data_IF_215667164937
#
_entry.id   IF_215667164937
#
_cell.length_a   1.000
_cell.length_b   1.000
_cell.length_c   1.000
_cell.angle_alpha   90.00
_cell.angle_beta   90.00
_cell.angle_gamma   90.00
#
_symmetry.space_group_name_H-M   'P 1'
#
loop_
_entity.id
_entity.type
_entity.pdbx_description
1 polymer ?
#
# COMPACT_ATOMS: atom_id res chain seq x y z
N UNK A 1 23.87 -1.78 12.67
CA UNK A 1 24.51 -2.97 13.19
C UNK A 1 23.44 -3.29 14.45
N UNK A 2 23.16 -4.37 14.17
CA UNK A 2 22.09 -4.95 15.36
C UNK A 2 22.66 -4.99 17.18
N UNK A 3 23.95 -4.47 16.67
CA UNK A 3 24.61 -4.35 18.63
C UNK A 3 25.16 -3.14 19.09
N UNK A 4 24.59 -2.28 18.22
CA UNK A 4 25.11 -0.73 18.33
C UNK A 4 23.58 -0.27 19.27
N UNK A 5 23.71 0.40 20.49
CA UNK A 5 22.77 0.56 21.27
C UNK A 5 22.39 1.82 20.84
N UNK A 6 21.98 2.15 19.71
CA UNK A 6 21.27 3.69 19.10
C UNK A 6 19.65 3.10 19.12
N UNK A 7 19.15 4.24 19.56
CA UNK A 7 17.60 4.47 19.80
C UNK A 7 17.41 4.77 18.29
N UNK A 8 16.46 4.37 17.71
CA UNK A 8 15.47 4.12 16.64
C UNK A 8 14.66 5.56 16.53
N UNK A 9 14.53 6.48 15.64
CA UNK A 9 13.84 7.83 15.71
C UNK A 9 13.59 7.52 14.05
N UNK A 10 12.51 6.71 13.70
CA UNK A 10 12.25 6.77 11.93
C UNK A 10 10.61 7.10 11.97
N UNK A 11 10.53 8.18 10.52
CA UNK A 11 9.36 8.00 9.70
C UNK A 11 9.25 8.02 8.46
N UNK A 12 8.07 6.76 9.00
CA UNK A 12 7.01 6.48 7.46
C UNK A 12 6.33 8.21 7.00
N UNK A 13 6.29 8.13 5.69
CA UNK A 13 5.39 9.71 5.47
C UNK A 13 4.60 8.80 4.21
N UNK A 14 3.83 9.04 4.52
CA UNK A 14 2.69 9.42 2.98
C UNK A 14 2.78 10.26 1.97
N UNK A 15 2.51 9.72 0.78
CA UNK A 15 2.20 11.21 -0.24
C UNK A 15 1.12 12.47 -0.21
N UNK A 16 1.55 13.32 -0.67
CA UNK A 16 0.69 14.21 -0.48
C UNK A 16 -1.20 13.65 -0.60
N UNK A 17 -1.95 13.99 0.59
CA UNK A 17 -3.28 13.89 0.53
C UNK A 17 -3.92 14.85 0.28
N UNK A 18 -4.68 14.86 -0.95
CA UNK A 18 -5.51 16.47 -1.14
C UNK A 18 -7.10 16.12 -0.24
N UNK A 19 -6.89 16.94 0.90
CA UNK A 19 -7.89 16.78 1.46
C UNK A 19 -9.07 17.45 1.39
N UNK A 20 -8.94 19.13 0.85
CA UNK A 20 -9.92 19.76 -0.50
C UNK A 20 -11.30 18.81 -1.17
N UNK A 21 -10.23 18.65 -1.72
CA UNK A 21 -10.81 17.62 -2.83
C UNK A 21 -11.68 16.45 -2.63
N UNK A 22 -11.08 15.72 -1.52
CA UNK A 22 -11.45 14.29 -0.91
C UNK A 22 -12.67 14.31 -0.85
N UNK A 23 -13.91 12.93 -1.15
CA UNK A 23 -15.32 13.06 -1.41
C UNK A 23 -15.56 12.32 0.27
N UNK A 24 -14.36 12.32 1.07
CA UNK A 24 -14.69 11.72 2.52
C UNK A 24 -13.37 12.63 2.85
N UNK A 25 -13.25 12.93 4.02
CA UNK A 25 -11.81 13.81 4.41
C UNK A 25 -11.13 12.81 5.66
N UNK A 26 -11.05 11.62 5.44
CA UNK A 26 -10.75 10.96 6.37
C UNK A 26 -9.37 10.30 6.00
N UNK A 27 -9.20 9.35 6.80
CA UNK A 27 -8.04 8.09 6.51
C UNK A 27 -8.52 6.75 7.25
N UNK A 28 -7.93 5.95 6.92
CA UNK A 28 -7.36 4.89 8.12
C UNK A 28 -6.41 3.77 7.30
N UNK A 29 -6.34 2.76 8.89
CA UNK A 29 -5.11 1.63 8.14
C UNK A 29 -5.33 0.95 9.17
N UNK A 30 -4.40 -0.24 8.63
CA UNK A 30 -3.85 -1.51 10.09
C UNK A 30 -3.08 -1.30 10.54
N UNK A 31 -2.73 -1.82 11.75
CA UNK A 31 -1.78 -1.63 12.30
C UNK A 31 -1.71 -3.65 13.21
N UNK A 32 -0.73 -4.18 12.46
CA UNK A 32 -0.37 -5.34 13.82
C UNK A 32 1.25 -4.95 14.92
N UNK A 33 1.07 -5.97 15.88
CA UNK A 33 2.84 -6.22 16.06
C UNK A 33 2.98 -7.20 16.91
N UNK A 34 4.37 -7.30 17.25
CA UNK A 34 5.04 -8.49 18.15
C UNK A 34 5.90 -7.77 18.76
N UNK A 35 6.62 -9.07 19.50
CA UNK A 35 8.06 -8.16 20.48
C UNK A 35 7.43 -7.50 21.11
N UNK A 36 6.44 -7.42 22.10
CA UNK A 36 6.43 -5.69 22.70
C UNK A 36 7.31 -5.49 23.55
N UNK A 37 7.82 -4.28 23.63
CA UNK A 37 8.49 -3.70 24.42
C UNK A 37 7.92 -2.32 24.83
N UNK A 38 7.97 -1.84 26.24
CA UNK A 38 7.18 -0.42 26.70
C UNK A 38 8.33 0.79 26.09
N UNK A 39 9.06 0.68 25.89
CA UNK A 39 10.40 1.91 25.50
C UNK A 39 9.96 2.17 23.69
N UNK A 40 9.28 1.19 23.27
CA UNK A 40 8.39 1.57 22.05
C UNK A 40 7.35 2.34 21.73
N UNK A 41 7.52 2.60 20.88
CA UNK A 41 6.15 3.61 19.87
C UNK A 41 5.89 3.82 19.01
N UNK A 42 4.71 4.09 18.47
CA UNK A 42 4.53 4.04 16.87
C UNK A 42 3.47 5.62 17.34
N UNK A 43 3.85 6.44 16.75
CA UNK A 43 2.82 7.58 16.69
C UNK A 43 2.63 8.10 15.68
N UNK A 44 1.32 8.63 15.80
CA UNK A 44 0.34 9.43 14.24
C UNK A 44 0.30 10.69 14.27
N UNK A 45 0.81 11.22 12.88
CA UNK A 45 0.61 12.79 12.67
C UNK A 45 0.55 12.97 11.73
N UNK A 46 -0.24 14.47 11.76
CA UNK A 46 -0.46 14.97 10.42
C UNK A 46 0.31 16.21 10.34
N UNK A 47 1.42 16.23 8.96
CA UNK A 47 1.83 17.09 8.52
C UNK A 47 1.67 17.78 7.58
N UNK A 48 2.24 18.99 7.66
CA UNK A 48 2.18 20.45 6.38
C UNK A 48 3.40 19.89 5.29
N UNK A 49 3.91 19.06 6.11
CA UNK A 49 5.34 19.04 5.16
C UNK A 49 5.78 17.50 5.01
N UNK A 50 5.98 16.66 3.59
CA UNK A 50 6.80 15.35 3.83
C UNK A 50 8.03 15.74 4.09
N UNK A 51 7.78 15.99 5.62
CA UNK A 51 10.29 15.59 6.36
C UNK A 51 9.09 15.42 7.60
N UNK A 52 10.11 14.77 8.03
CA UNK A 52 10.24 14.77 9.81
C UNK A 52 10.35 16.15 10.56
N UNK A 53 11.08 17.10 10.22
CA UNK A 53 11.17 18.02 10.62
C UNK A 53 10.13 19.22 9.80
N UNK A 54 8.93 18.72 9.61
CA UNK A 54 7.81 19.60 8.63
C UNK A 54 7.42 21.06 10.11
N UNK A 55 6.99 22.18 9.53
CA UNK A 55 6.92 23.56 10.62
C UNK A 55 5.68 22.89 11.47
N UNK A 56 4.52 22.14 10.98
CA UNK A 56 3.36 21.81 11.62
C UNK A 56 3.37 20.28 11.57
N UNK A 57 3.12 19.85 12.93
CA UNK A 57 2.81 18.32 13.39
C UNK A 57 2.17 18.01 14.46
N UNK A 58 0.87 18.04 13.80
CA UNK A 58 -0.10 17.15 14.83
C UNK A 58 -0.06 15.80 15.30
N UNK A 59 0.25 15.27 16.50
CA UNK A 59 -0.25 14.09 16.79
C UNK A 59 -1.09 13.70 17.15
N UNK A 60 -1.81 12.84 16.32
CA UNK A 60 -3.53 12.29 16.34
C UNK A 60 -3.45 10.93 17.51
N UNK A 61 -4.84 10.87 18.13
CA UNK A 61 -5.31 10.04 18.95
C UNK A 61 -5.71 8.82 18.24
N UNK A 62 -4.77 8.12 17.75
CA UNK A 62 -5.74 6.89 16.98
C UNK A 62 -5.51 5.85 17.64
N UNK A 63 -6.37 4.57 17.41
CA UNK A 63 -5.86 3.00 17.95
C UNK A 63 -4.94 2.75 17.10
N UNK A 64 -3.59 2.05 17.68
CA UNK A 64 -3.22 1.41 16.51
C UNK A 64 -2.98 -0.45 17.76
N UNK A 65 -2.10 -1.10 17.33
CA UNK A 65 -2.32 -2.74 17.98
C UNK A 65 -1.34 -2.13 18.98
N UNK A 66 -1.52 -3.24 20.21
CA UNK A 66 -0.84 -3.29 21.57
C UNK A 66 -0.63 -4.68 21.61
N UNK A 67 0.24 -5.02 22.47
CA UNK A 67 0.35 -5.78 23.39
C UNK A 67 -0.64 -6.73 24.09
N UNK A 68 -1.82 -5.89 24.12
CA UNK A 68 -3.32 -6.43 24.82
C UNK A 68 -3.92 -6.94 23.93
N UNK A 69 -3.81 -6.75 22.44
CA UNK A 69 -4.46 -7.20 21.25
C UNK A 69 -3.68 -8.74 21.02
N UNK A 70 -2.39 -8.68 21.44
CA UNK A 70 -1.66 -9.97 21.22
C UNK A 70 -0.71 -9.90 19.91
N UNK A 71 -0.02 -10.89 19.57
CA UNK A 71 0.95 -11.02 18.70
C UNK A 71 0.82 -11.11 17.19
N UNK A 72 1.28 -10.46 16.28
CA UNK A 72 0.54 -10.91 14.97
C UNK A 72 -1.07 -10.83 14.30
N UNK A 73 -1.46 -9.68 15.52
CA UNK A 73 -3.36 -9.15 15.70
C UNK A 73 -3.42 -8.11 14.66
N UNK A 74 -3.66 -8.03 13.34
CA UNK A 74 -4.55 -6.70 12.71
C UNK A 74 -5.71 -6.01 13.75
N UNK A 75 -5.26 -4.91 13.84
CA UNK A 75 -6.14 -3.88 14.60
C UNK A 75 -6.50 -2.64 13.72
N UNK A 76 -8.00 -2.41 13.43
CA UNK A 76 -8.41 -1.35 12.56
C UNK A 76 -8.47 -0.13 13.27
N UNK A 77 -7.51 1.12 12.73
CA UNK A 77 -7.42 1.92 13.00
C UNK A 77 -9.15 2.71 13.54
N UNK A 78 -10.29 2.32 12.81
CA UNK A 78 -10.62 3.51 12.07
C UNK A 78 -11.00 4.30 11.65
N UNK A 79 -11.95 4.89 10.93
CA UNK A 79 -12.32 6.05 9.94
C UNK A 79 -11.50 7.47 10.89
N UNK A 80 -10.22 8.24 10.54
CA UNK A 80 -10.02 8.99 11.44
C UNK A 80 -10.39 10.83 10.35
N UNK A 81 -10.58 11.37 11.12
CA UNK A 81 -10.78 12.78 10.07
C UNK A 81 -9.91 13.61 10.12
N UNK A 82 -9.64 14.15 8.98
CA UNK A 82 -9.43 14.94 8.46
C UNK A 82 -9.65 16.29 8.57
N UNK A 83 -10.71 16.84 8.87
CA UNK A 83 -11.20 17.97 9.09
C UNK A 83 -10.59 18.98 9.56
N UNK A 84 -10.10 20.31 8.76
CA UNK A 84 -9.82 21.35 9.57
C UNK A 84 -7.82 21.26 9.71
N UNK A 85 -8.08 20.17 8.64
CA UNK A 85 -6.47 19.83 8.72
C UNK A 85 -5.29 20.56 8.26
N UNK A 86 -6.27 21.17 6.75
CA UNK A 86 -5.26 21.85 5.96
C UNK A 86 -6.38 21.28 4.43
N UNK A 87 -5.60 22.04 3.49
CA UNK A 87 -6.08 21.65 2.32
C UNK A 87 -5.42 20.26 1.64
N UNK A 88 -3.79 20.09 1.57
CA UNK A 88 -2.68 19.48 1.40
C UNK A 88 -2.68 18.97 2.71
N UNK A 89 -2.07 17.42 2.99
CA UNK A 89 -1.40 16.93 4.29
C UNK A 89 -0.90 15.87 4.19
N UNK A 90 0.05 15.40 4.99
CA UNK A 90 0.77 14.37 4.93
C UNK A 90 0.55 13.53 6.56
N UNK A 91 0.49 12.13 6.05
CA UNK A 91 0.15 11.24 7.59
C UNK A 91 1.61 10.66 7.68
N UNK A 92 2.18 10.83 9.14
CA UNK A 92 3.26 10.81 9.75
C UNK A 92 3.30 9.43 10.46
N UNK A 93 4.18 8.14 10.28
CA UNK A 93 4.14 7.15 11.23
C UNK A 93 5.42 7.36 11.68
N UNK A 94 5.36 7.82 13.16
CA UNK A 94 6.78 7.89 14.05
C UNK A 94 6.96 7.14 14.85
N UNK A 95 7.99 6.36 14.55
CA UNK A 95 8.39 4.85 15.42
C UNK A 95 9.71 5.78 16.25
N UNK A 96 9.73 5.20 17.73
CA UNK A 96 10.67 5.47 17.86
C UNK A 96 10.83 3.82 19.18
N UNK A 97 12.19 3.80 19.30
CA UNK A 97 12.78 2.79 20.08
C UNK A 97 14.19 2.94 20.70
N UNK A 98 14.11 2.24 22.18
CA UNK A 98 15.71 1.85 21.99
C UNK A 98 16.34 0.73 22.04
N UNK A 99 17.54 1.27 21.40
CA UNK A 99 18.23 0.30 20.51
C UNK A 99 19.11 -0.60 21.41
N UNK A 100 19.10 -2.11 20.05
CA UNK A 100 20.04 -3.11 20.71
C UNK A 100 18.86 -4.47 20.31
N UNK A 101 19.49 -5.33 20.36
CA UNK A 101 18.89 -6.72 20.25
C UNK A 101 17.40 -6.44 21.09
N UNK A 102 16.33 -7.19 20.60
CA UNK A 102 14.96 -7.35 21.58
C UNK A 102 14.58 -6.58 22.02
N UNK A 103 14.59 -5.26 22.07
CA UNK A 103 14.24 -4.24 22.43
C UNK A 103 13.65 -3.35 22.11
N UNK A 104 12.89 -3.89 21.14
CA UNK A 104 12.21 -3.19 19.77
C UNK A 104 10.76 -3.64 19.70
N UNK A 105 9.72 -3.31 19.33
CA UNK A 105 8.31 -4.04 19.30
C UNK A 105 8.73 -4.13 17.48
N UNK A 106 8.28 -4.91 17.13
CA UNK A 106 7.83 -4.81 15.60
C UNK A 106 6.38 -4.54 15.37
N UNK A 107 6.20 -3.36 14.30
CA UNK A 107 4.96 -2.83 13.49
C UNK A 107 5.16 -3.50 12.81
N UNK A 108 4.08 -3.47 11.60
CA UNK A 108 3.90 -3.81 10.39
C UNK A 108 2.16 -2.36 10.17
N UNK A 109 2.01 -1.82 9.35
CA UNK A 109 1.46 -1.23 8.71
C UNK A 109 0.63 -1.73 7.20
N UNK A 110 -0.87 -1.77 7.32
CA UNK A 110 -1.32 -2.67 6.08
C UNK A 110 -2.42 -1.62 5.99
N UNK A 111 -2.86 -1.60 4.60
CA UNK A 111 -4.55 -1.31 4.27
C UNK A 111 -4.73 -0.02 4.29
N UNK A 112 -3.71 0.87 4.30
CA UNK A 112 -3.97 2.75 4.49
C UNK A 112 -5.05 3.22 2.94
N UNK A 113 -6.14 3.82 3.09
CA UNK A 113 -6.91 4.26 2.83
C UNK A 113 -7.53 5.62 3.18
N UNK A 114 -7.31 6.59 2.00
CA UNK A 114 -7.75 8.00 2.20
C UNK A 114 -9.01 8.07 1.39
N UNK A 115 -9.38 9.42 1.42
CA UNK A 115 -10.84 9.49 0.82
C UNK A 115 -12.12 8.61 1.04
N UNK A 116 -12.25 7.71 1.79
CA UNK A 116 -13.01 6.54 1.64
C UNK A 116 -13.42 5.79 3.00
N UNK A 117 -14.11 5.17 3.72
CA UNK A 117 -14.49 4.46 4.66
C UNK A 117 -13.20 3.65 4.34
N UNK A 118 -12.97 3.25 5.99
CA UNK A 118 -11.78 1.86 6.32
C UNK A 118 -12.54 0.46 5.48
N UNK A 119 -11.59 -0.32 4.75
CA UNK A 119 -11.95 -1.60 3.83
C UNK A 119 -11.74 -2.33 5.28
N UNK A 120 -12.45 -3.55 4.61
CA UNK A 120 -11.63 -4.97 5.77
C UNK A 120 -10.41 -5.27 5.57
N UNK A 121 -9.77 -5.66 6.64
CA UNK A 121 -8.58 -6.30 5.90
C UNK A 121 -8.48 -7.92 5.63
N UNK A 122 -7.84 -7.79 4.70
CA UNK A 122 -7.74 -9.12 3.70
C UNK A 122 -7.49 -10.18 4.27
N UNK A 123 -7.04 -10.44 5.78
CA UNK A 123 -6.62 -11.64 6.26
C UNK A 123 -7.12 -12.09 7.88
N UNK A 124 -8.51 -11.96 7.68
CA UNK A 124 -9.01 -12.72 8.54
C UNK A 124 -9.42 -14.52 7.81
N UNK A 125 -8.55 -15.56 8.12
CA UNK A 125 -8.75 -16.71 7.65
C UNK A 125 -10.41 -16.82 8.12
N UNK A 126 -11.53 -17.02 7.37
CA UNK A 126 -12.97 -17.35 7.62
C UNK A 126 -14.02 -16.29 7.20
N UNK A 127 -13.68 -15.10 7.17
CA UNK A 127 -14.49 -13.93 6.85
C UNK A 127 -14.47 -14.42 4.73
N UNK A 128 -15.23 -15.11 4.85
CA UNK A 128 -16.23 -14.74 3.47
C UNK A 128 -16.13 -13.34 3.23
N UNK A 129 -14.89 -13.37 1.97
CA UNK A 129 -14.86 -11.82 1.34
C UNK A 129 -16.30 -10.98 1.39
N UNK A 130 -16.68 -9.68 1.50
CA UNK A 130 -17.73 -9.46 0.57
C UNK A 130 -18.00 -10.02 -0.90
N UNK A 131 -19.33 -10.46 -1.41
CA UNK A 131 -19.43 -10.80 -2.49
C UNK A 131 -18.49 -9.79 -3.38
N UNK A 132 -17.48 -10.16 -4.01
CA UNK A 132 -17.40 -9.13 -5.18
C UNK A 132 -17.78 -8.57 -6.06
N UNK A 133 -18.77 -7.40 -6.40
CA UNK A 133 -19.71 -7.16 -7.23
C UNK A 133 -19.44 -8.21 -8.58
N UNK A 134 -20.53 -9.10 -8.94
CA UNK A 134 -20.46 -9.83 -9.89
C UNK A 134 -19.90 -9.56 -11.30
N UNK A 135 -18.72 -9.82 -11.59
CA UNK A 135 -18.07 -8.88 -13.11
C UNK A 135 -18.67 -9.73 -13.69
N UNK A 136 -19.55 -8.63 -14.94
CA UNK A 136 -19.93 -9.18 -16.21
C UNK A 136 -18.61 -9.49 -17.13
N UNK A 137 -18.50 -10.51 -17.00
CA UNK A 137 -17.18 -11.51 -18.03
C UNK A 137 -17.59 -11.38 -19.13
N UNK A 138 -18.89 -10.99 -20.03
CA UNK A 138 -19.23 -10.87 -21.53
C UNK A 138 -18.78 -9.43 -21.88
N UNK A 139 -18.77 -8.60 -21.01
CA UNK A 139 -18.32 -6.97 -21.19
C UNK A 139 -16.64 -6.66 -21.15
N UNK A 140 -15.56 -7.94 -20.37
CA UNK A 140 -14.71 -7.69 -20.02
C UNK A 140 -13.67 -7.10 -22.01
N UNK A 141 -12.69 -6.19 -21.23
CA UNK A 141 -12.29 -5.41 -22.07
C UNK A 141 -10.90 -6.35 -22.74
N UNK A 142 -10.41 -6.40 -23.72
CA UNK A 142 -9.16 -6.56 -24.20
C UNK A 142 -7.93 -6.15 -23.58
N UNK A 143 -6.73 -6.28 -23.20
CA UNK A 143 -5.85 -5.50 -22.87
C UNK A 143 -5.49 -4.32 -23.83
N UNK A 144 -5.85 -4.26 -25.22
CA UNK A 144 -5.69 -3.12 -26.13
C UNK A 144 -6.80 -2.23 -25.65
N UNK A 145 -8.26 -2.67 -25.75
CA UNK A 145 -9.03 -1.91 -25.29
C UNK A 145 -8.97 -1.30 -23.92
N UNK A 146 -8.41 -1.72 -23.01
CA UNK A 146 -8.27 -1.15 -21.43
C UNK A 146 -7.30 -0.32 -21.51
N UNK A 147 -6.58 -0.23 -22.54
CA UNK A 147 -5.29 0.81 -22.65
C UNK A 147 -5.86 1.90 -22.98
N UNK A 148 -6.46 2.04 -23.74
CA UNK A 148 -7.53 3.94 -24.11
C UNK A 148 -8.67 4.06 -23.28
N UNK A 149 -9.02 3.04 -22.37
CA UNK A 149 -9.93 3.86 -20.95
C UNK A 149 -9.19 5.08 -20.15
N UNK A 150 -9.86 6.02 -19.94
CA UNK A 150 -9.17 6.84 -19.00
C UNK A 150 -9.07 6.67 -17.16
N UNK A 151 -8.07 6.86 -16.70
CA UNK A 151 -7.73 6.62 -15.69
C UNK A 151 -8.49 6.85 -14.71
N UNK A 152 -8.85 5.79 -13.86
CA UNK A 152 -9.99 5.90 -12.82
C UNK A 152 -11.65 5.41 -12.68
N UNK A 153 -11.31 4.28 -13.91
CA UNK A 153 -12.56 3.58 -14.36
C UNK A 153 -12.27 2.33 -13.96
N UNK A 154 -13.55 1.60 -13.72
CA UNK A 154 -13.22 0.40 -12.83
C UNK A 154 -13.89 -0.72 -13.79
N UNK A 155 -12.87 -1.94 -14.59
CA UNK A 155 -13.50 -2.70 -15.75
C UNK A 155 -13.19 -3.73 -15.79
N UNK A 156 -13.86 -5.12 -16.37
CA UNK A 156 -13.34 -6.27 -16.24
C UNK A 156 -11.72 -6.09 -17.86
N UNK A 157 -10.93 -7.08 -17.50
CA UNK A 157 -10.04 -6.88 -18.62
C UNK A 157 -9.94 -8.76 -18.53
N UNK A 158 -9.75 -9.23 -19.86
CA UNK A 158 -9.43 -10.37 -20.26
C UNK A 158 -8.25 -10.58 -21.16
N UNK A 159 -7.12 -11.56 -20.87
CA UNK A 159 -5.58 -11.38 -21.83
C UNK A 159 -5.31 -12.77 -21.08
N UNK A 160 -4.03 -13.06 -21.61
CA UNK A 160 -2.95 -13.93 -21.41
C UNK A 160 -1.44 -13.77 -20.82
N UNK A 161 -1.55 -14.18 -19.83
CA UNK A 161 -0.02 -13.95 -19.29
C UNK A 161 1.14 -14.56 -19.87
N UNK A 162 1.73 -14.01 -20.78
CA UNK A 162 2.86 -14.68 -21.29
C UNK A 162 4.24 -14.49 -20.76
N UNK A 163 4.50 -14.33 -19.78
CA UNK A 163 5.52 -14.31 -18.75
C UNK A 163 6.03 -13.77 -17.70
N UNK A 164 6.92 -13.97 -17.00
CA UNK A 164 7.71 -12.66 -15.64
C UNK A 164 8.63 -12.31 -16.21
N UNK A 165 8.90 -11.58 -16.20
CA UNK A 165 10.29 -10.62 -16.13
C UNK A 165 11.29 -10.57 -14.49
N UNK A 166 12.24 -10.84 -14.90
CA UNK A 166 13.05 -11.03 -13.75
C UNK A 166 13.20 -9.38 -12.40
N UNK A 167 13.11 -9.51 -11.22
CA UNK A 167 12.75 -8.58 -10.97
C UNK A 167 14.80 -8.18 -10.68
N UNK A 168 15.59 -8.29 -10.97
CA UNK A 168 17.05 -7.57 -10.98
C UNK A 168 17.39 -6.89 -10.65
N UNK A 169 18.59 -6.50 -9.24
CA UNK A 169 19.03 -5.33 -8.64
C UNK A 169 19.12 -3.94 -9.85
N UNK A 170 19.18 -4.27 -10.66
CA UNK A 170 19.36 -3.13 -11.36
C UNK A 170 18.46 -2.95 -12.30
N UNK A 171 17.00 -2.96 -12.22
CA UNK A 171 15.76 -2.49 -12.40
C UNK A 171 15.43 -2.00 -13.73
N UNK A 172 16.42 -2.66 -14.86
CA UNK A 172 16.18 -2.47 -16.22
C UNK A 172 14.73 -2.65 -16.80
N UNK A 173 14.43 -1.23 -17.28
CA UNK A 173 13.34 -1.08 -17.79
C UNK A 173 12.85 -1.73 -19.29
N UNK A 174 12.20 -2.53 -19.80
CA UNK A 174 12.30 -3.33 -20.94
C UNK A 174 11.44 -2.25 -21.88
N UNK A 175 10.95 -2.27 -22.93
CA UNK A 175 10.31 -1.44 -23.85
C UNK A 175 9.07 -2.62 -24.76
N UNK A 176 9.35 -4.17 -24.14
CA UNK A 176 8.46 -4.89 -25.02
C UNK A 176 8.84 -6.57 -23.82
N UNK A 177 8.51 -7.22 -23.75
CA UNK A 177 8.00 -8.75 -23.17
C UNK A 177 9.58 -9.56 -24.10
N UNK A 178 9.85 -8.90 -25.37
CA UNK A 178 10.44 -9.80 -26.51
C UNK A 178 12.11 -9.50 -26.31
N UNK A 179 11.97 -7.94 -26.36
CA UNK A 179 13.17 -7.53 -25.52
C UNK A 179 13.83 -7.68 -24.41
N UNK A 180 12.87 -8.37 -23.03
CA UNK A 180 13.21 -8.64 -21.79
C UNK A 180 13.89 -10.31 -22.24
N UNK A 181 12.98 -10.88 -23.17
CA UNK A 181 13.33 -12.20 -23.35
C UNK A 181 14.99 -11.96 -24.46
N UNK A 182 14.76 -11.67 -25.03
CA UNK A 182 16.29 -11.40 -26.34
C UNK A 182 17.49 -10.99 -24.86
N UNK A 183 17.53 -9.91 -23.78
CA UNK A 183 18.06 -10.09 -22.63
C UNK A 183 18.27 -10.96 -21.79
N UNK A 184 17.63 -12.54 -21.71
CA UNK A 184 17.51 -13.39 -20.75
C UNK A 184 16.97 -13.27 -19.50
N UNK A 185 16.28 -12.13 -19.49
CA UNK A 185 16.01 -11.25 -18.22
C UNK A 185 14.22 -12.17 -17.99
N UNK A 186 14.19 -13.21 -18.76
CA UNK A 186 12.62 -13.98 -18.33
C UNK A 186 12.81 -15.21 -17.45
N UNK A 187 11.96 -15.05 -15.98
CA UNK A 187 12.27 -15.79 -15.13
C UNK A 187 11.31 -16.83 -15.41
N UNK A 188 10.09 -16.73 -16.36
CA UNK A 188 9.27 -17.95 -17.05
C UNK A 188 8.76 -16.94 -18.08
N UNK A 189 8.45 -18.37 -19.09
CA UNK A 189 8.22 -17.93 -20.33
C UNK A 189 6.69 -18.91 -20.88
N UNK A 190 5.62 -18.67 -21.06
CA UNK A 190 4.55 -19.25 -21.00
C UNK A 190 3.53 -18.47 -21.98
N UNK A 191 2.03 -19.28 -22.20
CA UNK A 191 1.14 -18.76 -21.84
C UNK A 191 -0.33 -19.24 -21.30
N UNK A 192 -0.68 -18.61 -19.90
CA UNK A 192 -1.75 -18.91 -19.61
C UNK A 192 -3.08 -18.20 -19.28
N UNK A 193 -4.13 -18.70 -19.52
CA UNK A 193 -5.73 -17.87 -19.71
C UNK A 193 -5.72 -17.29 -18.21
N UNK A 194 -5.78 -15.73 -18.37
CA UNK A 194 -6.08 -15.69 -17.18
C UNK A 194 -7.89 -15.00 -17.10
N UNK A 195 -7.73 -15.08 -16.21
CA UNK A 195 -9.75 -15.13 -16.09
C UNK A 195 -9.71 -14.41 -14.71
N UNK A 196 -10.39 -13.60 -14.11
CA UNK A 196 -10.33 -12.96 -12.95
C UNK A 196 -9.63 -12.14 -12.37
N UNK A 197 -9.22 -10.93 -12.67
CA UNK A 197 -9.61 -9.54 -11.31
C UNK A 197 -9.52 -8.10 -12.54
N UNK A 198 -10.59 -7.55 -11.42
CA UNK A 198 -10.51 -6.14 -11.91
C UNK A 198 -9.17 -5.22 -11.60
N UNK A 199 -8.31 -4.91 -12.53
CA UNK A 199 -7.07 -4.23 -12.26
C UNK A 199 -7.93 -3.19 -12.09
N UNK A 200 -7.37 -1.97 -11.13
CA UNK A 200 -7.56 -0.83 -10.68
C UNK A 200 -6.50 -0.02 -11.55
N UNK A 201 -7.07 0.98 -12.90
CA UNK A 201 -5.69 1.44 -13.61
C UNK A 201 -5.05 2.43 -13.25
N UNK A 202 -5.52 2.95 -11.53
CA UNK A 202 -4.12 3.29 -10.89
C UNK A 202 -2.92 2.68 -10.58
N UNK A 203 -2.66 1.50 -10.80
CA UNK A 203 -1.54 0.59 -10.95
C UNK A 203 -1.03 0.86 -12.18
N UNK A 204 -1.90 0.88 -13.67
CA UNK A 204 -1.33 1.09 -14.91
C UNK A 204 -0.50 2.37 -15.42
N UNK A 205 -0.62 3.26 -14.43
CA UNK A 205 0.04 4.66 -14.45
C UNK A 205 1.50 4.80 -14.42
N UNK A 206 2.04 3.55 -13.88
CA UNK A 206 3.66 3.63 -13.84
C UNK A 206 3.89 3.53 -15.09
N UNK A 207 5.11 4.12 -16.13
CA UNK A 207 5.63 3.81 -16.99
C UNK A 207 6.00 2.24 -17.01
N UNK A 208 6.19 2.40 -16.40
CA UNK A 208 7.86 0.85 -16.26
C UNK A 208 6.70 -0.22 -15.62
N UNK A 209 5.49 -0.16 -15.78
CA UNK A 209 4.40 -1.52 -15.80
C UNK A 209 3.59 -1.67 -16.99
N UNK A 210 3.32 -0.41 -18.19
CA UNK A 210 2.44 -0.84 -19.06
C UNK A 210 3.39 -1.60 -20.17
N UNK A 211 4.61 -1.30 -19.92
CA UNK A 211 5.99 -2.18 -20.92
C UNK A 211 5.80 -3.44 -20.77
N UNK A 212 5.20 -4.02 -19.72
CA UNK A 212 5.21 -5.69 -19.01
C UNK A 212 3.80 -6.48 -19.62
N UNK A 213 2.85 -5.96 -20.26
CA UNK A 213 1.50 -6.00 -20.32
C UNK A 213 1.34 -6.23 -22.65
N UNK A 214 2.46 -5.58 -23.08
CA UNK A 214 2.06 -5.77 -24.36
C UNK A 214 2.87 -7.09 -24.99
#
# INVERSE_FOLDING_TARGET
>A
DKNAGWAYDWWMISPALNVKDAAKKIFSFYSEGAYWQASTKLEIYVLNEPKSTASSKEKLDVKIATSADGDYKWVASGDISLEGKGDIVYIGFHYTAEGGKSKSTTYCIDDFAFGRNQVAHFIEEGVEPEPTPEVDWTKAKTVAEALEIANGETFAVKGYVVGCIKNGPSKTSYKSFDEAKQAGDIEWAGAAEFTGYSLSLIHISEPTRQEAIS
#
